data_IF_560075958786
#
_entry.id   IF_560075958786
#
_cell.length_a   1.000
_cell.length_b   1.000
_cell.length_c   1.000
_cell.angle_alpha   90.00
_cell.angle_beta   90.00
_cell.angle_gamma   90.00
#
_symmetry.space_group_name_H-M   'P 1'
#
loop_
_entity.id
_entity.type
_entity.pdbx_description
1 polymer ?
#
# COMPACT_ATOMS: atom_id res chain seq x y z
N UNK A 1 -27.07 19.62 -0.10
CA UNK A 1 -27.15 19.26 1.59
C UNK A 1 -28.07 18.87 2.57
N UNK A 2 -29.23 18.41 1.69
CA UNK A 2 -30.26 17.73 2.56
C UNK A 2 -29.99 15.89 3.02
N UNK A 3 -29.63 15.13 1.91
CA UNK A 3 -29.04 13.95 1.87
C UNK A 3 -28.43 13.29 2.49
N UNK A 4 -27.53 13.49 3.10
CA UNK A 4 -26.21 13.41 3.54
C UNK A 4 -26.40 13.59 5.21
N UNK A 5 -26.89 15.12 5.34
CA UNK A 5 -27.14 15.03 6.71
C UNK A 5 -28.37 13.72 7.18
N UNK A 6 -29.38 13.92 6.39
CA UNK A 6 -30.16 12.70 6.40
C UNK A 6 -29.85 11.43 7.03
N UNK A 7 -28.49 10.90 6.12
CA UNK A 7 -27.78 10.00 6.23
C UNK A 7 -27.14 9.80 8.09
N UNK A 8 -26.69 10.90 8.12
CA UNK A 8 -25.84 11.42 9.22
C UNK A 8 -26.49 11.09 10.59
N UNK A 9 -27.82 11.75 10.71
CA UNK A 9 -28.65 11.49 11.82
C UNK A 9 -29.29 9.88 12.05
N UNK A 10 -28.80 9.15 11.17
CA UNK A 10 -29.70 7.63 11.68
C UNK A 10 -28.37 6.96 12.31
N UNK A 11 -29.34 6.40 13.33
CA UNK A 11 -28.76 5.65 14.38
C UNK A 11 -28.21 4.30 13.59
N UNK A 12 -27.11 4.00 13.78
CA UNK A 12 -26.53 2.66 13.22
C UNK A 12 -25.45 2.03 14.44
N UNK A 13 -25.93 2.56 15.57
CA UNK A 13 -25.55 1.95 16.91
C UNK A 13 -26.97 0.89 17.27
N UNK A 14 -27.79 1.07 16.33
CA UNK A 14 -29.14 0.06 16.43
C UNK A 14 -29.66 -0.18 17.53
N UNK A 15 -29.91 1.47 18.44
CA UNK A 15 -30.23 1.25 20.15
C UNK A 15 -32.06 1.96 19.55
N UNK A 16 -32.27 2.78 18.54
CA UNK A 16 -33.35 3.45 17.84
C UNK A 16 -33.79 2.43 16.51
N UNK A 17 -34.99 2.40 16.38
CA UNK A 17 -35.52 1.98 15.04
C UNK A 17 -35.25 3.16 13.87
N UNK A 18 -35.02 2.44 12.93
CA UNK A 18 -34.11 3.58 11.80
C UNK A 18 -35.48 3.85 11.00
N UNK A 19 -35.92 5.34 10.99
CA UNK A 19 -37.18 5.63 10.12
C UNK A 19 -37.39 5.60 8.87
N UNK A 20 -37.90 4.58 8.33
CA UNK A 20 -37.99 4.15 6.26
C UNK A 20 -38.15 5.29 5.93
N UNK A 21 -38.89 6.46 6.14
CA UNK A 21 -39.40 7.31 5.47
C UNK A 21 -38.13 8.06 4.66
N UNK A 22 -36.94 8.40 5.83
CA UNK A 22 -35.52 9.28 5.36
C UNK A 22 -35.22 8.49 4.27
N UNK A 23 -35.04 6.98 4.42
CA UNK A 23 -34.28 6.20 3.59
C UNK A 23 -35.17 5.79 2.33
N UNK A 24 -36.23 6.25 1.90
CA UNK A 24 -37.04 6.16 0.85
C UNK A 24 -36.86 7.74 0.24
N UNK A 25 -36.81 8.41 0.60
CA UNK A 25 -36.13 9.96 0.18
C UNK A 25 -34.95 9.81 0.07
N UNK A 26 -33.54 9.26 0.68
CA UNK A 26 -32.10 9.44 0.10
C UNK A 26 -32.26 8.64 -1.27
N UNK A 27 -32.98 7.23 -0.96
CA UNK A 27 -33.09 6.56 -2.48
C UNK A 27 -33.36 7.12 -4.00
N UNK A 28 -34.62 7.97 -3.35
CA UNK A 28 -35.24 8.73 -4.66
C UNK A 28 -34.15 9.68 -5.00
N UNK A 29 -33.49 10.44 -4.10
CA UNK A 29 -32.85 11.42 -4.72
C UNK A 29 -31.36 11.02 -5.10
N UNK A 30 -30.97 9.96 -5.32
CA UNK A 30 -29.47 9.59 -5.67
C UNK A 30 -29.63 9.86 -6.91
N UNK A 31 -30.73 9.62 -7.65
CA UNK A 31 -30.64 10.12 -9.48
C UNK A 31 -30.60 11.61 -9.78
N UNK A 32 -30.89 12.84 -8.36
CA UNK A 32 -31.03 14.24 -8.55
C UNK A 32 -29.65 14.74 -8.35
N UNK A 33 -28.70 13.79 -7.49
CA UNK A 33 -27.44 14.40 -7.30
C UNK A 33 -26.03 14.37 -7.97
N UNK A 34 -25.44 15.09 -8.10
CA UNK A 34 -24.13 15.24 -9.02
C UNK A 34 -23.38 14.22 -8.16
N UNK A 35 -22.21 13.45 -8.99
CA UNK A 35 -21.50 12.39 -8.30
C UNK A 35 -20.41 13.16 -7.57
N UNK A 36 -20.28 14.09 -7.18
CA UNK A 36 -19.59 14.64 -5.88
C UNK A 36 -20.80 14.80 -4.51
N UNK A 37 -21.88 14.72 -4.48
CA UNK A 37 -22.60 14.23 -3.45
C UNK A 37 -22.68 12.75 -3.59
N UNK A 38 -23.27 12.10 -4.35
CA UNK A 38 -22.88 10.92 -4.22
C UNK A 38 -21.80 10.23 -3.54
N UNK A 39 -21.02 10.41 -4.11
CA UNK A 39 -19.33 10.01 -3.47
C UNK A 39 -19.02 11.12 -1.91
N UNK A 40 -19.97 11.72 -1.32
CA UNK A 40 -19.86 12.10 -0.10
C UNK A 40 -21.09 10.80 0.60
N UNK A 41 -22.08 10.65 0.15
CA UNK A 41 -23.08 10.33 0.73
C UNK A 41 -22.35 8.85 0.61
N UNK A 42 -21.84 8.49 -0.16
CA UNK A 42 -21.27 6.91 -0.06
C UNK A 42 -19.96 6.70 0.58
N UNK A 43 -19.04 7.83 1.16
CA UNK A 43 -18.41 8.07 2.24
C UNK A 43 -18.63 8.27 3.40
N UNK A 44 -19.54 8.60 3.34
CA UNK A 44 -20.83 9.20 5.10
C UNK A 44 -21.16 7.18 5.51
N UNK A 45 -21.35 6.78 4.68
CA UNK A 45 -22.20 5.38 5.12
C UNK A 45 -20.91 4.79 5.35
N UNK A 46 -20.25 4.38 4.19
CA UNK A 46 -18.86 3.64 4.62
C UNK A 46 -17.95 3.94 6.02
N UNK A 47 -18.16 5.15 6.15
CA UNK A 47 -16.83 5.61 6.97
C UNK A 47 -17.40 6.26 8.37
N UNK A 48 -18.26 6.80 8.50
CA UNK A 48 -18.96 7.05 9.35
C UNK A 48 -20.39 6.05 10.32
N UNK A 49 -21.23 5.98 9.47
CA UNK A 49 -21.74 5.09 10.18
C UNK A 49 -22.13 3.43 9.86
N UNK A 50 -21.02 2.81 8.90
CA UNK A 50 -21.26 1.32 9.10
C UNK A 50 -20.36 1.35 10.45
N UNK A 51 -19.17 1.53 10.52
CA UNK A 51 -18.49 1.77 11.78
C UNK A 51 -18.61 1.27 12.68
N UNK A 52 -20.05 2.09 12.93
CA UNK A 52 -20.61 2.19 14.37
C UNK A 52 -22.08 0.59 14.31
N UNK A 53 -21.94 0.18 13.41
CA UNK A 53 -22.88 -1.06 13.15
C UNK A 53 -22.16 -2.23 14.46
N UNK A 54 -23.14 -2.88 14.91
CA UNK A 54 -22.47 -3.85 16.10
C UNK A 54 -22.01 -4.96 15.40
N UNK A 55 -21.25 -5.89 15.83
CA UNK A 55 -20.25 -6.97 15.18
C UNK A 55 -21.29 -8.31 15.65
N UNK A 56 -22.46 -8.17 15.71
CA UNK A 56 -23.29 -9.42 16.16
C UNK A 56 -24.29 -8.49 15.93
N UNK A 57 -25.75 -9.34 14.71
CA UNK A 57 -26.97 -8.13 14.64
C UNK A 57 -28.18 -9.57 14.49
N UNK A 58 -28.95 -8.94 14.85
CA UNK A 58 -29.96 -9.98 15.21
C UNK A 58 -30.77 -9.85 13.84
N UNK A 59 -32.26 -10.72 13.25
CA UNK A 59 -32.59 -10.50 12.47
C UNK A 59 -33.34 -9.35 11.77
N UNK A 60 -34.17 -8.65 13.48
CA UNK A 60 -34.74 -7.51 12.87
C UNK A 60 -33.39 -6.31 12.30
N UNK A 61 -32.52 -6.35 13.51
CA UNK A 61 -31.50 -5.53 13.13
C UNK A 61 -31.02 -5.16 11.76
N UNK A 62 -30.81 -6.32 11.24
CA UNK A 62 -30.70 -6.91 9.83
C UNK A 62 -31.32 -6.34 8.61
N UNK A 63 -32.72 -6.44 9.39
CA UNK A 63 -34.18 -5.94 8.19
C UNK A 63 -34.17 -4.25 8.36
N UNK A 64 -33.45 -3.45 9.40
CA UNK A 64 -33.16 -2.15 9.34
C UNK A 64 -32.50 -1.91 8.78
N UNK A 65 -31.58 -2.48 8.33
CA UNK A 65 -30.20 -1.99 7.65
C UNK A 65 -29.96 -2.10 6.05
N UNK A 66 -31.03 -3.37 5.72
CA UNK A 66 -31.65 -3.27 4.24
C UNK A 66 -31.77 -2.27 3.59
N UNK A 67 -32.60 -1.12 3.77
CA UNK A 67 -32.37 -0.17 2.66
C UNK A 67 -31.15 0.83 2.87
N UNK A 68 -30.30 0.53 3.88
CA UNK A 68 -28.64 1.54 3.61
C UNK A 68 -27.70 0.61 2.65
N UNK A 69 -28.18 -0.88 2.67
CA UNK A 69 -27.37 -1.78 1.71
C UNK A 69 -27.79 -1.53 0.65
N UNK A 70 -29.70 -1.57 0.57
CA UNK A 70 -29.84 -0.62 -1.07
C UNK A 70 -29.48 0.01 -2.03
N UNK A 71 -29.04 1.47 -1.03
CA UNK A 71 -28.62 2.59 -1.43
C UNK A 71 -27.24 2.52 -1.73
N UNK A 72 -26.08 1.76 -1.06
CA UNK A 72 -24.88 1.24 -1.53
C UNK A 72 -24.93 0.28 -2.94
N UNK A 73 -25.87 -0.60 -2.71
CA UNK A 73 -26.11 -1.30 -4.03
C UNK A 73 -26.08 -0.47 -5.32
N UNK A 74 -27.08 0.42 -5.47
CA UNK A 74 -27.43 1.41 -5.90
C UNK A 74 -26.52 2.20 -6.84
N UNK A 75 -25.23 2.78 -5.68
CA UNK A 75 -24.21 3.35 -5.71
C UNK A 75 -23.63 2.55 -6.71
N UNK A 76 -23.39 1.74 -6.44
CA UNK A 76 -22.24 0.92 -6.73
C UNK A 76 -22.66 0.12 -8.32
N UNK A 77 -23.68 0.59 -8.63
CA UNK A 77 -24.50 -0.17 -9.82
C UNK A 77 -23.90 0.44 -10.96
N UNK A 78 -22.96 0.15 -11.76
CA UNK A 78 -22.33 0.58 -13.48
C UNK A 78 -23.17 1.09 -14.38
N UNK A 79 -24.59 0.28 -14.04
CA UNK A 79 -25.82 0.71 -15.41
C UNK A 79 -26.39 1.99 -14.95
N UNK A 80 -26.65 1.99 -13.38
CA UNK A 80 -27.13 3.48 -12.71
C UNK A 80 -26.14 4.49 -13.32
N UNK A 81 -25.04 4.33 -13.52
CA UNK A 81 -24.12 5.51 -14.06
C UNK A 81 -24.19 6.83 -12.87
N UNK A 82 -24.50 6.93 -11.90
CA UNK A 82 -24.82 7.82 -10.60
C UNK A 82 -23.55 8.51 -10.03
N UNK A 83 -22.44 7.45 -9.88
CA UNK A 83 -20.84 8.08 -10.05
C UNK A 83 -20.12 7.15 -11.15
N UNK A 84 -18.61 7.78 -11.45
CA UNK A 84 -17.89 6.66 -11.55
C UNK A 84 -17.26 5.74 -10.81
N UNK A 85 -17.19 4.41 -11.08
CA UNK A 85 -16.59 3.45 -10.23
C UNK A 85 -15.45 3.29 -10.17
N UNK A 86 -14.57 4.71 -10.28
CA UNK A 86 -13.08 4.71 -9.70
C UNK A 86 -13.41 5.64 -8.28
N UNK A 87 -14.39 6.17 -8.51
CA UNK A 87 -14.42 7.29 -6.94
C UNK A 87 -15.16 6.56 -6.11
N UNK A 88 -15.73 5.10 -6.09
CA UNK A 88 -16.08 4.36 -5.24
C UNK A 88 -14.83 3.49 -4.58
N UNK A 89 -13.89 3.35 -5.64
CA UNK A 89 -12.44 2.54 -5.43
C UNK A 89 -11.85 3.62 -4.87
N UNK A 90 -11.49 4.15 -5.22
CA UNK A 90 -10.71 5.30 -4.07
C UNK A 90 -11.17 5.77 -3.10
N UNK A 91 -12.22 5.61 -2.58
CA UNK A 91 -13.02 5.60 -1.37
C UNK A 91 -12.51 4.26 -0.53
N UNK A 92 -13.06 3.43 -1.25
CA UNK A 92 -12.71 1.53 -0.72
C UNK A 92 -11.34 1.71 0.04
N UNK A 93 -10.57 1.49 -1.03
CA UNK A 93 -8.93 2.12 -1.02
C UNK A 93 -8.29 2.93 0.40
N UNK A 94 -9.27 3.48 1.11
CA UNK A 94 -9.04 4.82 2.26
C UNK A 94 -8.83 3.95 3.89
N UNK A 95 -9.68 2.78 3.61
CA UNK A 95 -9.85 2.37 4.85
C UNK A 95 -10.75 1.13 4.88
N UNK A 96 -10.81 0.61 6.11
CA UNK A 96 -11.61 -0.71 6.77
C UNK A 96 -13.07 -0.77 6.53
N UNK A 97 -12.97 -1.31 5.43
CA UNK A 97 -14.55 -2.05 4.97
C UNK A 97 -15.22 -3.30 6.28
N UNK A 98 -14.64 -3.21 7.22
CA UNK A 98 -15.12 -4.53 7.65
C UNK A 98 -16.42 -4.88 7.86
N UNK A 99 -17.24 -3.84 8.12
CA UNK A 99 -18.46 -3.38 8.63
C UNK A 99 -19.56 -4.20 6.84
N UNK A 100 -18.97 -3.52 6.48
CA UNK A 100 -19.59 -3.69 4.74
C UNK A 100 -19.41 -4.97 4.31
N UNK A 101 -18.31 -5.71 4.70
CA UNK A 101 -18.60 -7.35 4.20
C UNK A 101 -19.35 -8.46 5.04
N UNK A 102 -20.22 -7.68 6.08
CA UNK A 102 -20.95 -8.35 6.55
C UNK A 102 -22.24 -8.27 6.30
N UNK A 103 -22.41 -7.59 4.91
CA UNK A 103 -23.67 -7.83 4.14
C UNK A 103 -23.22 -8.66 3.18
N UNK A 104 -23.90 -9.75 2.70
CA UNK A 104 -23.07 -10.35 1.95
C UNK A 104 -23.52 -10.38 -0.18
N UNK A 105 -24.50 -9.44 -0.38
CA UNK A 105 -24.71 -8.84 -1.54
C UNK A 105 -23.69 -7.21 -1.38
N UNK A 106 -23.61 -6.75 -0.94
CA UNK A 106 -22.55 -5.49 -0.59
C UNK A 106 -21.07 -6.73 -0.98
N UNK A 107 -20.53 -6.92 0.16
CA UNK A 107 -19.22 -8.05 0.01
C UNK A 107 -19.05 -8.38 -1.24
N UNK A 108 -20.72 -8.74 -2.24
CA UNK A 108 -19.88 -9.22 -3.80
C UNK A 108 -20.06 -8.41 -4.69
N UNK A 109 -20.68 -7.33 -4.76
CA UNK A 109 -20.37 -6.26 -5.40
C UNK A 109 -19.14 -5.43 -5.35
N UNK A 110 -18.73 -5.46 -4.03
CA UNK A 110 -17.62 -4.48 -3.58
C UNK A 110 -16.08 -5.67 -4.44
N UNK A 111 -16.40 -6.71 -4.00
CA UNK A 111 -15.74 -7.88 -4.90
C UNK A 111 -15.57 -7.79 -6.31
N UNK A 112 -16.84 -7.72 -7.13
CA UNK A 112 -17.11 -7.32 -8.79
C UNK A 112 -15.99 -6.37 -9.31
N UNK A 113 -16.44 -4.91 -8.34
CA UNK A 113 -15.68 -3.90 -8.51
C UNK A 113 -14.03 -3.71 -8.00
N UNK A 114 -13.44 -4.30 -7.13
CA UNK A 114 -12.21 -4.74 -7.25
C UNK A 114 -11.63 -5.39 -8.11
N UNK A 115 -11.97 -6.24 -8.87
CA UNK A 115 -11.65 -7.68 -9.87
C UNK A 115 -11.95 -6.67 -11.54
N UNK A 116 -12.64 -5.84 -11.03
CA UNK A 116 -12.91 -4.62 -12.67
C UNK A 116 -11.82 -3.96 -12.77
N UNK A 117 -11.41 -3.56 -11.60
CA UNK A 117 -10.27 -2.31 -11.49
C UNK A 117 -8.62 -3.09 -11.82
N UNK A 118 -9.00 -4.74 -11.93
CA UNK A 118 -8.33 -5.33 -11.97
C UNK A 118 -7.06 -4.78 -13.16
N UNK A 119 -7.66 -5.71 -14.19
CA UNK A 119 -7.05 -5.22 -15.26
C UNK A 119 -6.83 -3.74 -15.81
N UNK A 120 -7.34 -2.90 -15.27
CA UNK A 120 -6.47 -1.24 -15.11
C UNK A 120 -5.29 -1.13 -14.34
N UNK A 121 -5.35 -1.54 -13.26
CA UNK A 121 -4.15 -1.86 -12.49
C UNK A 121 -2.68 -2.78 -13.61
N UNK A 122 -3.26 -3.53 -13.86
CA UNK A 122 -2.50 -4.96 -14.58
C UNK A 122 -1.68 -3.74 -15.98
N UNK A 123 -2.45 -2.84 -16.86
CA UNK A 123 -2.32 -2.17 -17.68
C UNK A 123 -1.13 -0.98 -17.28
N UNK A 124 -1.32 -0.43 -16.12
CA UNK A 124 -0.70 0.50 -15.51
C UNK A 124 0.74 0.28 -14.82
N UNK A 125 1.24 -1.03 -15.14
CA UNK A 125 2.05 -1.46 -14.41
C UNK A 125 3.27 -2.63 -15.61
N UNK A 126 4.63 -2.36 -15.51
CA UNK A 126 5.57 -3.66 -16.14
C UNK A 126 5.16 -4.53 -15.73
N UNK A 127 5.15 -5.98 -16.44
CA UNK A 127 5.16 -6.71 -16.54
C UNK A 127 6.33 -7.33 -15.59
N UNK A 128 6.51 -8.77 -14.37
CA UNK A 128 7.52 -9.07 -13.87
C UNK A 128 8.50 -7.97 -12.72
N UNK A 129 7.95 -6.84 -12.92
CA UNK A 129 8.83 -5.25 -12.71
C UNK A 129 9.60 -5.97 -11.23
N UNK A 130 9.20 -6.74 -10.41
CA UNK A 130 9.66 -7.41 -8.89
C UNK A 130 10.91 -8.08 -9.25
N UNK A 131 10.91 -8.54 -10.71
CA UNK A 131 12.59 -9.61 -10.98
C UNK A 131 13.13 -8.72 -12.24
N UNK A 132 12.68 -7.73 -12.27
CA UNK A 132 13.77 -6.75 -12.95
C UNK A 132 14.49 -5.45 -12.15
N UNK A 133 16.11 -5.77 -12.37
CA UNK A 133 17.35 -5.38 -11.50
C UNK A 133 17.79 -4.11 -12.45
N UNK A 134 18.01 -3.25 -12.07
CA UNK A 134 18.82 -2.03 -12.86
C UNK A 134 20.09 -2.00 -12.82
N UNK A 135 21.30 -1.85 -13.60
CA UNK A 135 22.20 -1.35 -13.61
C UNK A 135 22.78 -0.11 -12.98
N UNK A 136 23.19 0.08 -11.94
CA UNK A 136 23.25 1.28 -11.26
C UNK A 136 23.95 2.45 -12.28
N UNK A 137 25.18 1.71 -12.66
CA UNK A 137 26.18 2.66 -13.27
C UNK A 137 25.90 2.99 -14.71
N UNK A 138 24.74 2.40 -15.06
CA UNK A 138 24.57 2.48 -16.50
C UNK A 138 23.95 4.12 -16.59
N UNK A 139 24.02 4.74 -17.95
CA UNK A 139 23.58 5.95 -17.92
C UNK A 139 22.03 6.25 -18.58
N UNK A 140 21.13 4.85 -19.13
CA UNK A 140 20.31 4.89 -19.14
C UNK A 140 19.24 4.57 -18.05
N UNK A 141 19.83 4.21 -17.31
CA UNK A 141 19.16 3.85 -15.91
C UNK A 141 18.87 5.44 -15.04
N UNK A 142 17.17 5.18 -15.21
CA UNK A 142 16.81 6.50 -14.16
C UNK A 142 16.05 6.04 -13.03
N UNK A 143 17.11 6.36 -12.05
CA UNK A 143 16.61 5.67 -10.76
C UNK A 143 15.58 6.66 -10.10
N UNK A 144 15.13 7.94 -10.54
CA UNK A 144 14.06 8.62 -10.32
C UNK A 144 12.95 8.56 -10.97
N UNK A 145 12.82 7.41 -12.08
CA UNK A 145 11.59 6.99 -12.73
C UNK A 145 10.57 6.42 -11.78
N UNK A 146 9.19 6.66 -11.94
CA UNK A 146 8.06 6.85 -10.85
C UNK A 146 7.99 4.90 -11.20
N UNK A 147 8.44 4.42 -12.14
CA UNK A 147 8.49 2.53 -12.26
C UNK A 147 9.35 2.23 -11.32
N UNK A 148 11.20 2.32 -11.05
CA UNK A 148 11.83 2.06 -10.38
C UNK A 148 11.31 2.55 -8.55
N UNK A 149 11.19 4.10 -8.63
CA UNK A 149 11.20 4.91 -7.05
C UNK A 149 10.20 3.52 -5.85
N UNK A 150 11.03 3.49 -5.03
CA UNK A 150 10.41 2.72 -3.78
C UNK A 150 10.37 4.32 -2.55
N UNK A 151 9.14 3.27 -1.17
CA UNK A 151 9.08 4.37 -0.56
C UNK A 151 9.93 3.57 0.78
N UNK A 152 10.40 4.98 0.85
CA UNK A 152 11.63 4.73 2.20
C UNK A 152 11.52 3.72 3.33
N UNK A 153 10.32 3.93 4.13
CA UNK A 153 9.19 3.11 5.38
C UNK A 153 8.58 1.99 4.96
N UNK A 154 8.04 1.67 4.05
CA UNK A 154 7.56 0.12 3.71
C UNK A 154 8.68 -0.68 2.66
N UNK A 155 9.40 0.49 1.81
CA UNK A 155 9.97 -0.31 1.06
C UNK A 155 9.81 -0.93 -0.19
N UNK A 156 8.21 -0.80 -0.53
CA UNK A 156 6.78 -1.05 -1.57
C UNK A 156 7.45 0.15 -2.66
N UNK A 157 7.39 -0.45 -3.88
CA UNK A 157 6.98 -0.09 -5.41
C UNK A 157 6.53 1.74 -4.88
N UNK A 158 6.51 2.86 -5.24
CA UNK A 158 5.68 4.14 -5.75
C UNK A 158 4.56 3.96 -6.49
N UNK A 159 3.07 3.51 -6.69
CA UNK A 159 2.57 3.85 -6.93
C UNK A 159 1.68 4.90 -7.83
N UNK A 160 1.86 5.07 -8.95
CA UNK A 160 0.94 6.06 -9.32
C UNK A 160 -0.37 6.71 -8.98
N UNK A 161 -1.30 5.55 -8.83
CA UNK A 161 -2.38 5.59 -8.34
C UNK A 161 -2.57 4.20 -7.32
N UNK A 162 -2.17 4.68 -6.18
CA UNK A 162 -2.05 3.54 -4.82
C UNK A 162 -3.53 2.57 -4.66
N UNK A 163 -4.32 3.54 -4.85
CA UNK A 163 -5.70 3.28 -4.67
C UNK A 163 -6.52 1.59 -5.48
N UNK A 164 -5.57 1.75 -6.80
CA UNK A 164 -5.94 0.10 -8.01
C UNK A 164 -5.15 -1.04 -7.12
N UNK A 165 -6.17 -2.07 -7.51
CA UNK A 165 -5.94 -3.29 -6.87
C UNK A 165 -4.87 -3.66 -7.50
N UNK A 166 -3.31 -3.50 -7.29
CA UNK A 166 -2.69 -4.05 -7.25
C UNK A 166 -1.91 -5.47 -7.40
N UNK A 167 -1.32 -6.27 -7.92
CA UNK A 167 -0.58 -7.86 -7.62
C UNK A 167 -0.32 -7.71 -6.12
N UNK A 168 -0.26 -9.05 -5.10
CA UNK A 168 0.53 -8.49 -3.90
C UNK A 168 1.61 -8.77 -3.88
N UNK A 169 2.41 -8.94 -5.18
CA UNK A 169 4.02 -8.99 -4.96
C UNK A 169 4.58 -7.33 -5.23
N UNK A 170 3.49 -6.55 -6.43
CA UNK A 170 4.17 -4.93 -6.44
C UNK A 170 3.61 -4.23 -4.85
N UNK A 171 3.19 -4.74 -4.04
CA UNK A 171 2.75 -4.40 -2.60
C UNK A 171 3.84 -5.16 -1.56
N UNK A 172 4.32 -5.85 -1.86
CA UNK A 172 5.65 -6.30 -1.22
C UNK A 172 6.08 -5.19 -0.85
N UNK A 173 7.42 -5.52 0.09
CA UNK A 173 8.78 -4.96 0.40
C UNK A 173 9.22 -5.09 -0.91
N UNK A 174 9.89 -4.94 -1.27
CA UNK A 174 11.36 -4.81 -2.51
C UNK A 174 12.81 -4.62 -2.17
N UNK A 175 12.83 -5.10 -0.99
CA UNK A 175 14.19 -5.43 -0.35
C UNK A 175 15.28 -6.26 -1.09
N UNK A 176 14.69 -7.55 -1.58
CA UNK A 176 15.93 -7.84 -2.93
C UNK A 176 16.29 -7.26 -4.15
N UNK A 177 15.49 -6.29 -4.54
CA UNK A 177 15.76 -4.93 -5.06
C UNK A 177 16.93 -4.39 -4.74
N UNK A 178 16.73 -3.54 -3.25
CA UNK A 178 17.38 -2.89 -2.69
C UNK A 178 18.98 -3.83 -2.33
N UNK A 179 18.89 -4.91 -2.01
CA UNK A 179 19.70 -5.59 -2.01
C UNK A 179 20.94 -5.66 -3.38
N UNK A 180 20.47 -6.15 -4.38
CA UNK A 180 20.86 -6.07 -5.24
C UNK A 180 21.49 -4.69 -6.19
N UNK A 181 21.16 -3.73 -5.94
CA UNK A 181 21.46 -2.22 -5.89
C UNK A 181 22.67 -2.24 -5.56
N UNK A 182 22.26 -2.37 -4.07
CA UNK A 182 23.44 -1.83 -2.95
C UNK A 182 24.72 -2.81 -3.02
N UNK A 183 24.65 -4.37 -3.42
CA UNK A 183 25.79 -5.14 -3.68
C UNK A 183 27.04 -4.36 -4.64
N UNK A 184 26.19 -4.02 -6.01
CA UNK A 184 26.54 -3.36 -7.05
C UNK A 184 27.82 -1.96 -7.04
N UNK A 185 29.22 -2.14 -7.28
CA UNK A 185 29.60 -1.11 -7.43
C UNK A 185 28.86 0.07 -7.88
N UNK A 186 28.99 1.20 -6.81
CA UNK A 186 28.58 2.83 -7.09
C UNK A 186 27.14 2.72 -7.18
N UNK A 187 26.43 1.13 -6.82
CA UNK A 187 25.03 0.97 -5.77
C UNK A 187 24.32 2.10 -5.54
N UNK A 188 25.18 2.78 -3.94
CA UNK A 188 25.07 3.78 -3.51
C UNK A 188 24.48 4.59 -3.74
N UNK A 189 25.47 5.24 -4.97
CA UNK A 189 25.32 6.63 -5.83
C UNK A 189 23.75 6.46 -6.48
N UNK A 190 23.00 5.67 -6.69
CA UNK A 190 21.30 6.07 -7.48
C UNK A 190 20.88 5.64 -6.11
N UNK A 191 21.09 5.76 -4.70
CA UNK A 191 19.64 5.24 -4.09
C UNK A 191 18.93 6.49 -3.63
N UNK A 192 19.73 7.26 -3.40
CA UNK A 192 18.39 9.33 -3.06
C UNK A 192 17.61 8.59 -4.31
N UNK A 193 18.12 8.60 -5.83
CA UNK A 193 16.90 8.43 -6.47
C UNK A 193 15.90 7.38 -6.45
N UNK A 194 16.62 6.28 -6.15
CA UNK A 194 15.80 5.00 -6.11
C UNK A 194 14.59 5.49 -4.90
N UNK A 195 14.81 5.19 -3.65
CA UNK A 195 13.96 5.73 -2.46
C UNK A 195 13.73 7.29 -2.57
N UNK A 196 12.27 7.36 -1.85
CA UNK A 196 11.69 8.97 -2.07
C UNK A 196 12.23 9.16 -0.68
N UNK A 197 13.50 9.41 -0.73
CA UNK A 197 13.66 10.46 0.43
C UNK A 197 12.64 11.10 1.73
N UNK A 198 12.39 10.77 2.56
CA UNK A 198 12.18 12.09 4.01
C UNK A 198 13.07 12.21 4.42
N UNK A 199 13.37 13.35 5.02
CA UNK A 199 15.02 13.95 5.60
C UNK A 199 14.84 13.31 6.59
N UNK A 200 14.30 12.65 7.72
CA UNK A 200 14.66 11.58 8.70
C UNK A 200 13.91 10.74 8.40
N UNK A 201 14.34 9.37 8.52
CA UNK A 201 13.47 7.68 8.88
C UNK A 201 14.58 6.84 8.64
N UNK A 202 14.38 6.16 10.08
CA UNK A 202 14.55 4.29 10.08
C UNK A 202 14.49 4.01 8.79
N UNK A 203 15.39 3.52 7.84
CA UNK A 203 15.61 2.56 6.45
C UNK A 203 15.98 1.37 6.74
N UNK A 204 15.36 0.62 6.16
CA UNK A 204 15.92 -1.17 6.33
C UNK A 204 17.05 -1.65 6.25
N UNK A 205 18.12 -0.08 6.38
CA UNK A 205 19.83 -0.84 5.83
C UNK A 205 20.19 -1.87 7.02
N UNK A 206 20.09 -1.86 7.90
CA UNK A 206 20.66 -2.56 9.46
C UNK A 206 20.33 -3.88 8.38
N UNK A 207 19.18 -4.45 8.31
CA UNK A 207 18.90 -5.60 7.68
C UNK A 207 20.00 -6.44 6.47
N UNK A 208 19.82 -5.30 5.26
CA UNK A 208 20.84 -5.35 4.00
C UNK A 208 22.02 -5.47 4.42
N UNK A 209 22.31 -4.86 5.45
CA UNK A 209 23.97 -4.49 5.72
C UNK A 209 23.66 -5.87 6.54
N UNK A 210 23.50 -6.22 7.20
CA UNK A 210 23.71 -7.69 8.34
C UNK A 210 24.18 -8.77 7.12
N UNK A 211 22.65 -8.86 6.21
CA UNK A 211 22.92 -9.76 5.48
C UNK A 211 24.08 -10.03 4.42
N UNK A 212 24.48 -8.29 3.91
CA UNK A 212 25.97 -8.42 3.12
C UNK A 212 26.94 -8.37 4.10
N UNK A 213 27.37 -8.14 5.17
CA UNK A 213 28.13 -8.79 6.41
C UNK A 213 28.59 -10.37 6.17
N UNK A 214 27.16 -10.92 6.52
CA UNK A 214 27.23 -12.26 6.49
C UNK A 214 28.00 -13.30 5.55
N UNK A 215 26.97 -13.18 4.06
CA UNK A 215 27.72 -13.88 2.92
C UNK A 215 28.96 -13.19 2.53
N UNK A 216 29.67 -11.81 2.39
CA UNK A 216 30.69 -11.74 2.46
C UNK A 216 31.74 -12.55 3.19
N UNK A 217 31.58 -12.73 4.47
CA UNK A 217 32.13 -13.61 5.78
C UNK A 217 31.88 -15.08 5.21
N UNK A 218 31.03 -15.44 4.97
CA UNK A 218 30.70 -16.77 5.13
C UNK A 218 31.30 -17.04 3.16
N UNK A 219 31.68 -16.47 2.70
CA UNK A 219 32.41 -16.37 1.17
C UNK A 219 33.97 -16.34 1.50
N UNK A 220 34.29 -15.92 2.34
CA UNK A 220 35.58 -15.96 2.96
C UNK A 220 35.83 -17.23 3.81
N UNK A 221 35.10 -17.92 4.59
CA UNK A 221 34.78 -19.46 4.93
C UNK A 221 34.94 -20.02 4.48
N UNK A 222 34.47 -20.17 2.95
CA UNK A 222 34.61 -21.03 1.97
C UNK A 222 35.79 -21.07 1.36
N UNK A 223 36.62 -20.21 0.94
CA UNK A 223 38.34 -20.54 0.41
C UNK A 223 39.77 -21.14 1.25
N UNK A 224 40.01 -22.30 0.70
CA UNK A 224 41.15 -22.25 1.17
C UNK A 224 41.70 -21.65 1.27
N UNK A 225 42.57 -22.06 2.70
CA UNK A 225 43.59 -21.89 3.40
C UNK A 225 44.81 -20.58 2.56
N UNK A 226 45.31 -20.72 1.66
CA UNK A 226 46.21 -20.50 1.14
C UNK A 226 45.49 -19.66 0.26
N UNK A 227 44.52 -19.08 -0.20
CA UNK A 227 44.05 -18.19 -0.86
C UNK A 227 43.90 -16.97 -0.71
N UNK A 228 44.12 -15.81 -0.99
CA UNK A 228 44.09 -14.53 -0.31
C UNK A 228 42.45 -13.67 -0.67
N UNK A 229 42.49 -13.45 0.16
CA UNK A 229 40.77 -12.70 0.46
C UNK A 229 40.18 -11.96 -0.42
N UNK A 230 39.23 -12.31 -1.49
CA UNK A 230 39.34 -10.93 -2.25
C UNK A 230 38.60 -9.74 -1.51
N UNK A 231 39.62 -8.80 -1.78
CA UNK A 231 39.83 -7.68 -1.12
C UNK A 231 38.28 -6.73 -1.85
N UNK A 232 38.07 -6.59 -2.64
CA UNK A 232 36.57 -5.76 -3.81
C UNK A 232 35.71 -6.39 -3.00
N UNK A 233 35.11 -6.72 -2.40
CA UNK A 233 33.92 -6.79 -1.78
C UNK A 233 33.76 -6.20 -0.44
N UNK A 234 34.88 -6.27 0.61
CA UNK A 234 35.34 -5.72 1.88
C UNK A 234 35.32 -4.33 1.14
N UNK A 235 35.54 -3.78 0.45
CA UNK A 235 36.44 -2.76 0.17
C UNK A 235 34.43 -1.83 -0.31
N UNK A 236 33.87 -2.41 -0.82
CA UNK A 236 32.79 -2.02 -1.43
C UNK A 236 31.72 -1.80 -0.50
N UNK A 237 31.66 -3.24 0.49
CA UNK A 237 31.09 -2.94 2.10
C UNK A 237 31.36 -1.80 2.53
N UNK A 238 32.60 -1.81 2.76
CA UNK A 238 33.25 -0.36 3.94
C UNK A 238 32.50 1.24 3.05
N UNK A 239 32.60 0.99 1.86
CA UNK A 239 32.35 2.23 0.80
C UNK A 239 30.76 2.20 1.25
N UNK A 240 29.91 1.32 1.12
CA UNK A 240 28.36 1.50 1.35
C UNK A 240 28.30 1.83 3.23
N UNK A 241 28.80 1.07 4.09
CA UNK A 241 29.21 1.60 5.11
C UNK A 241 28.86 3.01 5.85
N UNK A 242 30.12 3.79 5.08
CA UNK A 242 30.29 5.12 5.62
C UNK A 242 29.43 5.94 4.59
N UNK A 243 28.63 5.39 3.51
CA UNK A 243 27.68 6.30 3.07
C UNK A 243 26.76 5.99 4.31
N UNK A 244 26.27 4.91 4.48
CA UNK A 244 25.28 4.93 5.60
C UNK A 244 25.46 5.61 6.84
N UNK A 245 26.56 5.93 7.22
CA UNK A 245 26.94 6.65 8.45
C UNK A 245 26.79 8.43 8.42
N UNK A 246 27.12 8.82 7.15
CA UNK A 246 27.46 9.88 6.76
C UNK A 246 25.85 10.69 6.35
N UNK A 247 25.16 9.69 6.02
CA UNK A 247 23.74 10.34 5.25
C UNK A 247 22.83 9.60 6.80
N UNK A 248 23.25 9.70 7.85
CA UNK A 248 22.35 9.56 8.97
C UNK A 248 21.10 8.18 8.80
N UNK A 249 21.64 7.12 7.95
CA UNK A 249 21.01 5.77 7.59
C UNK A 249 21.15 4.81 9.13
N UNK A 250 22.51 4.95 9.51
CA UNK A 250 22.72 4.04 10.13
C UNK A 250 23.52 4.81 11.73
N UNK A 251 23.00 3.95 12.92
CA UNK A 251 23.99 4.31 14.04
C UNK A 251 25.09 3.33 14.43
N UNK A 252 26.18 4.15 14.48
CA UNK A 252 27.18 3.56 14.54
C UNK A 252 27.59 2.61 15.51
N UNK A 253 26.71 1.97 16.18
CA UNK A 253 26.63 0.97 17.49
C UNK A 253 26.72 -0.50 17.09
N UNK A 254 25.70 -0.82 15.61
CA UNK A 254 26.03 -2.06 15.16
C UNK A 254 27.91 -2.38 14.52
N UNK A 255 28.33 -1.19 14.12
CA UNK A 255 29.71 -1.96 13.18
C UNK A 255 30.44 -2.21 14.39
N UNK A 256 30.37 -1.36 15.88
CA UNK A 256 31.14 -1.86 16.84
C UNK A 256 30.92 -3.66 17.17
N UNK A 257 30.42 -3.78 16.90
CA UNK A 257 29.75 -5.49 17.82
C UNK A 257 30.13 -7.02 16.73
N UNK A 258 29.93 -6.48 15.38
CA UNK A 258 29.98 -6.93 14.37
C UNK A 258 31.48 -7.52 14.47
N UNK A 259 32.20 -6.21 14.11
CA UNK A 259 33.91 -5.81 14.49
C UNK A 259 34.54 -6.81 15.61
N UNK A 260 34.03 -6.53 16.87
CA UNK A 260 34.32 -7.38 18.19
C UNK A 260 34.39 -8.68 18.36
N UNK A 261 33.38 -9.66 17.31
CA UNK A 261 33.90 -10.86 17.76
C UNK A 261 34.67 -11.62 16.76
N UNK A 262 35.57 -11.07 15.61
CA UNK A 262 36.61 -11.52 14.56
C UNK A 262 37.52 -10.58 14.64
N UNK A 263 37.88 -9.47 15.40
CA UNK A 263 39.16 -8.52 15.13
C UNK A 263 39.87 -9.11 16.61
#
# INVERSE_FOLDING_TARGET
MCVEGLALTADFTLRTIMDPQKWIFIEENIPLMDYKGVRSLFKCLIYQQFNSIPAQLSPEQRRQLLPSERILLKILDPDLNVIPPIFTLTELSRGILKRAYMFPRLAHRLSELIMYFRAVAELSYVIGRCFLFPLPAHPSFAASAASCRIDHLTTQISHRAPYLPYKAELKAPQTYLLYTVIRQPRGKEVLSGLLRQVSHGRTQWDEILSVLISETMAEVQKLPEDVEIPRYQWENLMSIIMYGITQKHMWVVLFCECCRVFF
#
